data_IF_852412758807
#
_entry.id   IF_852412758807
#
_cell.length_a   1.000
_cell.length_b   1.000
_cell.length_c   1.000
_cell.angle_alpha   90.00
_cell.angle_beta   90.00
_cell.angle_gamma   90.00
#
_symmetry.space_group_name_H-M   'P 1'
#
loop_
_entity.id
_entity.type
_entity.pdbx_description
1 polymer ?
#
# COMPACT_ATOMS: atom_id res chain seq x y z
N UNK A 1 -32.46 -53.59 10.19
CA UNK A 1 -33.65 -54.32 10.18
C UNK A 1 -34.38 -52.96 10.57
N UNK A 2 -35.41 -52.06 10.01
CA UNK A 2 -35.86 -52.62 8.93
C UNK A 2 -36.36 -51.11 8.17
N UNK A 3 -35.90 -51.01 6.65
CA UNK A 3 -36.44 -50.60 5.68
C UNK A 3 -38.14 -50.16 6.08
N UNK A 4 -38.19 -49.02 5.04
CA UNK A 4 -39.65 -48.47 4.42
C UNK A 4 -39.31 -48.05 3.25
N UNK A 5 -39.89 -48.24 2.18
CA UNK A 5 -40.29 -48.02 1.07
C UNK A 5 -41.48 -47.67 0.70
N UNK A 6 -41.31 -46.35 0.00
CA UNK A 6 -42.05 -46.19 -1.45
C UNK A 6 -43.37 -46.49 -1.30
N UNK A 7 -43.94 -45.34 -1.99
CA UNK A 7 -45.50 -45.06 -2.34
C UNK A 7 -45.33 -44.14 -3.62
N UNK A 8 -45.38 -44.28 -4.61
CA UNK A 8 -45.58 -43.54 -5.81
C UNK A 8 -47.22 -43.24 -6.20
N UNK A 9 -48.38 -41.62 -6.30
CA UNK A 9 -49.64 -42.14 -7.08
C UNK A 9 -49.32 -41.37 -8.07
N UNK A 10 -49.70 -41.76 -9.29
CA UNK A 10 -49.95 -41.22 -10.42
C UNK A 10 -51.46 -40.63 -10.72
N UNK A 11 -51.42 -39.72 -10.62
CA UNK A 11 -52.32 -38.82 -10.85
C UNK A 11 -52.53 -38.27 -13.00
N UNK A 12 -53.43 -39.13 -12.86
CA UNK A 12 -54.21 -39.12 -14.34
C UNK A 12 -54.27 -37.55 -15.06
N UNK A 13 -54.18 -36.98 -15.78
CA UNK A 13 -54.46 -35.92 -17.00
C UNK A 13 -56.11 -35.83 -17.56
N UNK A 14 -56.84 -35.28 -16.95
CA UNK A 14 -58.12 -34.59 -17.47
C UNK A 14 -58.17 -33.19 -18.12
N UNK A 15 -58.11 -33.37 -19.60
CA UNK A 15 -58.15 -32.14 -20.25
C UNK A 15 -59.60 -31.66 -20.64
N UNK A 16 -60.06 -30.36 -19.88
CA UNK A 16 -61.24 -29.63 -19.98
C UNK A 16 -60.92 -28.76 -20.84
N UNK A 17 -61.61 -28.56 -22.48
CA UNK A 17 -61.58 -27.44 -23.15
C UNK A 17 -62.68 -26.81 -22.78
N UNK A 18 -62.89 -25.62 -21.91
CA UNK A 18 -63.79 -24.38 -22.25
C UNK A 18 -63.32 -23.54 -22.77
N UNK A 19 -64.31 -23.02 -24.15
CA UNK A 19 -64.36 -21.95 -24.90
C UNK A 19 -65.15 -20.58 -23.79
N UNK A 20 -65.12 -19.57 -24.38
CA UNK A 20 -65.54 -18.28 -24.21
C UNK A 20 -64.70 -17.53 -23.77
N UNK A 21 -64.07 -16.17 -23.59
CA UNK A 21 -65.14 -15.47 -24.51
C UNK A 21 -64.23 -13.92 -24.75
N UNK A 22 -64.25 -13.53 -25.79
CA UNK A 22 -63.74 -12.21 -26.17
C UNK A 22 -64.18 -11.44 -25.24
N UNK A 23 -63.21 -11.02 -24.09
CA UNK A 23 -63.53 -9.43 -23.42
C UNK A 23 -61.99 -8.83 -23.32
N UNK A 24 -62.69 -7.60 -23.92
CA UNK A 24 -61.43 -6.38 -24.09
C UNK A 24 -61.06 -5.75 -22.73
N UNK A 25 -59.93 -6.85 -22.25
CA UNK A 25 -59.27 -5.83 -21.00
C UNK A 25 -57.79 -5.66 -21.36
N UNK A 26 -57.75 -4.04 -21.77
CA UNK A 26 -56.85 -3.48 -22.01
C UNK A 26 -55.18 -3.73 -20.90
N UNK A 27 -54.53 -4.74 -20.89
CA UNK A 27 -53.94 -5.03 -20.45
C UNK A 27 -52.60 -3.89 -20.99
N UNK A 28 -52.88 -3.21 -20.36
CA UNK A 28 -51.58 -1.81 -20.51
C UNK A 28 -50.22 -3.48 -19.46
N UNK A 29 -49.52 -3.60 -20.28
CA UNK A 29 -48.45 -4.77 -20.34
C UNK A 29 -47.54 -3.42 -19.68
N UNK A 30 -47.10 -3.81 -17.95
CA UNK A 30 -46.07 -2.82 -17.55
C UNK A 30 -45.55 -2.32 -18.32
N UNK A 31 -44.93 -1.07 -18.69
CA UNK A 31 -43.80 -0.72 -19.53
C UNK A 31 -42.69 -1.67 -18.97
N UNK A 32 -41.64 -2.01 -20.26
CA UNK A 32 -40.62 -2.59 -19.51
C UNK A 32 -39.48 -1.66 -19.03
N UNK A 33 -39.09 -1.97 -18.02
CA UNK A 33 -38.08 -0.91 -16.88
C UNK A 33 -37.06 -0.77 -18.02
N UNK A 34 -36.68 0.08 -18.24
CA UNK A 34 -35.28 0.81 -18.97
C UNK A 34 -34.45 0.34 -18.42
N UNK A 35 -33.31 -0.10 -19.48
CA UNK A 35 -31.66 0.00 -18.95
C UNK A 35 -30.93 1.38 -18.39
N UNK A 36 -30.35 0.99 -18.06
CA UNK A 36 -29.62 2.73 -17.56
C UNK A 36 -29.30 3.64 -18.79
N UNK A 37 -28.84 3.06 -20.07
CA UNK A 37 -28.54 3.90 -21.09
C UNK A 37 -29.90 4.54 -21.15
N UNK A 38 -30.89 3.68 -21.79
CA UNK A 38 -32.49 4.10 -21.95
C UNK A 38 -32.90 5.06 -20.92
N UNK A 39 -32.34 4.86 -19.73
CA UNK A 39 -33.00 5.59 -18.73
C UNK A 39 -32.23 7.21 -18.69
N UNK A 40 -31.51 7.04 -18.92
CA UNK A 40 -30.42 8.20 -18.93
C UNK A 40 -30.78 8.97 -20.31
N UNK A 41 -31.44 8.63 -21.81
CA UNK A 41 -31.74 9.31 -22.71
C UNK A 41 -33.00 9.50 -22.07
N UNK A 42 -33.98 9.04 -21.45
CA UNK A 42 -35.48 9.57 -20.97
C UNK A 42 -34.94 10.88 -19.93
N UNK A 43 -34.05 11.04 -19.27
CA UNK A 43 -34.08 11.92 -17.95
C UNK A 43 -33.08 13.41 -18.97
N UNK A 44 -34.16 14.09 -19.07
CA UNK A 44 -33.48 15.35 -19.69
C UNK A 44 -31.90 16.45 -19.14
N UNK A 45 -31.74 16.14 -17.95
CA UNK A 45 -31.21 16.61 -17.33
C UNK A 45 -29.64 15.46 -17.35
N UNK A 46 -29.72 14.53 -18.00
CA UNK A 46 -28.59 13.66 -18.26
C UNK A 46 -28.06 13.43 -19.80
N UNK A 47 -28.70 14.51 -20.34
CA UNK A 47 -28.62 14.51 -22.11
C UNK A 47 -26.76 14.68 -22.31
N UNK A 48 -26.11 15.14 -21.44
CA UNK A 48 -24.70 15.25 -21.39
C UNK A 48 -23.94 14.18 -21.44
N UNK A 49 -24.19 13.26 -20.58
CA UNK A 49 -24.11 12.27 -20.43
C UNK A 49 -23.63 11.37 -20.97
N UNK A 50 -25.44 10.70 -21.85
CA UNK A 50 -25.43 10.18 -23.36
C UNK A 50 -24.75 10.95 -24.06
N UNK A 51 -24.48 12.34 -24.47
CA UNK A 51 -23.72 12.23 -25.94
C UNK A 51 -22.25 11.94 -25.07
N UNK A 52 -22.05 12.05 -24.29
CA UNK A 52 -20.45 11.59 -23.31
C UNK A 52 -20.39 10.08 -23.74
N UNK A 53 -21.29 8.99 -23.12
CA UNK A 53 -21.26 7.77 -23.74
C UNK A 53 -21.13 6.97 -25.09
N UNK A 54 -22.11 8.28 -25.76
CA UNK A 54 -22.00 8.13 -27.77
C UNK A 54 -20.61 8.12 -28.08
N UNK A 55 -19.75 8.88 -27.38
CA UNK A 55 -18.58 9.47 -27.81
C UNK A 55 -17.23 8.65 -27.26
N UNK A 56 -17.14 8.84 -26.33
CA UNK A 56 -16.05 7.47 -25.69
C UNK A 56 -15.83 6.30 -26.34
N UNK A 57 -14.33 5.91 -26.85
CA UNK A 57 -13.98 4.48 -26.62
C UNK A 57 -14.39 3.39 -26.38
N UNK A 58 -14.59 2.03 -26.76
CA UNK A 58 -14.50 1.03 -25.97
C UNK A 58 -16.32 0.87 -26.07
N UNK A 59 -17.39 1.39 -27.26
CA UNK A 59 -18.58 1.18 -26.49
C UNK A 59 -19.74 1.17 -25.09
N UNK A 60 -19.14 2.20 -25.15
CA UNK A 60 -19.61 2.18 -23.22
C UNK A 60 -21.18 2.22 -23.28
N UNK A 61 -22.00 2.95 -23.99
CA UNK A 61 -23.32 2.59 -23.96
C UNK A 61 -24.00 1.19 -24.60
N UNK A 62 -23.20 0.28 -25.05
CA UNK A 62 -23.47 -0.82 -25.12
C UNK A 62 -23.26 -1.82 -24.54
N UNK A 63 -22.05 -1.34 -23.67
CA UNK A 63 -21.30 -1.96 -22.28
C UNK A 63 -22.44 -1.69 -21.22
N UNK A 64 -23.22 -0.37 -20.98
CA UNK A 64 -23.89 -0.30 -19.72
C UNK A 64 -25.22 -0.80 -20.29
N UNK A 65 -25.49 -0.89 -21.59
CA UNK A 65 -27.46 -1.51 -22.03
C UNK A 65 -27.06 -3.05 -21.67
N UNK A 66 -26.11 -3.65 -21.30
CA UNK A 66 -25.66 -5.15 -21.45
C UNK A 66 -26.13 -5.86 -20.04
N UNK A 67 -26.38 -6.79 -19.66
CA UNK A 67 -26.25 -7.68 -18.36
C UNK A 67 -25.45 -6.82 -16.90
N UNK A 68 -26.25 -6.32 -16.28
CA UNK A 68 -25.50 -5.88 -14.76
C UNK A 68 -25.29 -6.82 -13.61
N UNK A 69 -25.07 -6.56 -12.48
CA UNK A 69 -25.46 -4.96 -12.11
C UNK A 69 -24.70 -4.38 -12.39
N UNK A 70 -25.07 -2.97 -12.72
CA UNK A 70 -24.05 -1.91 -12.50
C UNK A 70 -24.64 -0.87 -11.18
N UNK A 71 -23.63 0.06 -11.04
CA UNK A 71 -24.05 1.33 -10.37
C UNK A 71 -23.04 2.69 -11.35
N UNK A 72 -24.30 3.44 -11.72
CA UNK A 72 -23.67 4.38 -12.63
C UNK A 72 -23.94 5.99 -11.62
N UNK A 73 -23.35 6.38 -11.17
CA UNK A 73 -22.88 7.83 -10.93
C UNK A 73 -23.43 8.68 -11.71
N UNK A 74 -24.68 9.12 -12.22
CA UNK A 74 -24.70 10.10 -13.65
C UNK A 74 -24.47 11.72 -13.06
N UNK A 75 -23.65 11.86 -13.71
CA UNK A 75 -23.62 13.33 -13.61
C UNK A 75 -24.66 14.64 -14.42
N UNK A 76 -24.99 15.25 -13.58
CA UNK A 76 -26.23 16.01 -14.19
C UNK A 76 -25.55 17.14 -15.78
N UNK A 77 -26.40 17.66 -16.75
CA UNK A 77 -25.73 18.78 -17.55
C UNK A 77 -25.01 20.09 -17.31
N UNK A 78 -25.31 20.63 -15.87
CA UNK A 78 -24.64 21.62 -14.91
C UNK A 78 -23.52 21.11 -14.71
N UNK A 79 -23.18 20.07 -14.09
CA UNK A 79 -21.76 19.24 -14.01
C UNK A 79 -21.14 18.92 -15.26
N UNK A 80 -21.62 18.61 -16.26
CA UNK A 80 -20.75 18.19 -16.93
C UNK A 80 -20.45 19.67 -17.57
N UNK A 81 -21.53 21.18 -17.77
CA UNK A 81 -21.01 22.14 -17.77
C UNK A 81 -19.70 22.76 -17.12
N UNK A 82 -19.54 22.36 -15.81
CA UNK A 82 -18.46 23.08 -15.21
C UNK A 82 -17.73 22.07 -15.13
N UNK A 83 -17.36 20.80 -15.08
CA UNK A 83 -16.22 20.06 -16.22
C UNK A 83 -16.01 20.29 -17.22
N UNK A 84 -16.12 21.04 -18.00
CA UNK A 84 -15.59 21.42 -19.32
C UNK A 84 -14.69 22.60 -19.07
N UNK A 85 -15.84 23.78 -18.06
CA UNK A 85 -15.28 24.95 -18.21
C UNK A 85 -13.49 25.15 -17.38
N UNK A 86 -14.09 24.39 -15.87
CA UNK A 86 -12.99 24.04 -15.38
C UNK A 86 -11.17 23.38 -15.84
N UNK A 87 -11.26 22.50 -16.72
CA UNK A 87 -10.91 21.98 -17.38
C UNK A 87 -10.19 22.73 -19.01
N UNK A 88 -10.67 23.71 -19.21
CA UNK A 88 -10.56 24.11 -20.40
C UNK A 88 -11.22 24.04 -21.61
N UNK A 89 -12.14 23.13 -21.82
CA UNK A 89 -12.98 22.49 -22.74
C UNK A 89 -13.74 23.48 -23.25
N UNK A 90 -14.34 23.77 -24.10
CA UNK A 90 -15.09 25.12 -24.97
C UNK A 90 -16.13 24.12 -25.16
N UNK A 91 -16.05 22.99 -25.28
CA UNK A 91 -16.90 21.75 -25.57
C UNK A 91 -16.73 20.18 -25.62
N UNK A 92 -17.57 19.23 -25.57
CA UNK A 92 -17.41 18.03 -25.36
C UNK A 92 -16.64 17.40 -26.13
N UNK A 93 -16.53 17.79 -27.54
CA UNK A 93 -15.30 17.50 -28.59
C UNK A 93 -14.36 17.90 -29.12
N UNK A 94 -13.76 18.74 -27.69
CA UNK A 94 -12.79 19.18 -26.95
C UNK A 94 -11.70 18.20 -26.22
N UNK A 95 -12.79 17.08 -25.83
CA UNK A 95 -12.19 16.24 -24.49
C UNK A 95 -11.43 14.57 -25.17
N UNK A 96 -10.19 14.85 -24.62
CA UNK A 96 -9.82 13.53 -25.93
C UNK A 96 -10.65 12.28 -25.60
N UNK A 97 -10.92 10.87 -26.23
CA UNK A 97 -11.89 10.34 -26.58
C UNK A 97 -11.51 9.06 -25.56
N UNK A 98 -9.70 8.80 -25.11
CA UNK A 98 -9.34 7.98 -24.18
C UNK A 98 -9.60 8.51 -22.50
N UNK A 99 -9.59 9.85 -22.44
CA UNK A 99 -9.43 10.69 -21.28
C UNK A 99 -11.17 10.36 -20.88
N UNK A 100 -12.12 11.10 -21.74
CA UNK A 100 -13.16 10.43 -22.07
C UNK A 100 -14.03 9.46 -21.37
N UNK A 101 -13.35 8.36 -22.02
CA UNK A 101 -13.56 7.04 -21.57
C UNK A 101 -13.46 6.64 -20.25
N UNK A 102 -12.00 6.75 -20.26
CA UNK A 102 -11.38 6.74 -18.50
C UNK A 102 -12.45 7.64 -17.27
N UNK A 103 -12.87 8.80 -17.43
CA UNK A 103 -13.69 9.60 -16.81
C UNK A 103 -14.94 9.01 -16.32
N UNK A 104 -16.08 8.27 -17.88
CA UNK A 104 -17.15 8.31 -17.59
C UNK A 104 -16.51 6.49 -17.16
N UNK A 105 -16.03 5.89 -17.08
CA UNK A 105 -15.35 4.59 -16.28
C UNK A 105 -15.41 4.85 -14.69
N UNK A 106 -14.80 5.92 -14.51
CA UNK A 106 -14.75 6.57 -12.82
C UNK A 106 -16.27 6.58 -12.25
N UNK A 107 -17.33 6.53 -13.20
CA UNK A 107 -18.71 6.49 -13.04
C UNK A 107 -19.22 5.35 -13.01
N UNK A 108 -18.95 4.58 -13.20
CA UNK A 108 -19.33 2.69 -12.64
C UNK A 108 -18.80 2.24 -12.01
N UNK A 109 -19.10 1.56 -11.01
CA UNK A 109 -19.13 1.02 -10.29
C UNK A 109 -19.93 -1.10 -10.49
N UNK A 110 -18.78 -1.95 -10.73
CA UNK A 110 -19.64 -3.41 -11.23
C UNK A 110 -20.15 -3.97 -10.34
N UNK A 111 -21.60 -3.40 -9.39
CA UNK A 111 -22.00 -4.31 -8.61
C UNK A 111 -23.13 -3.37 -8.38
N UNK A 112 -24.19 -3.54 -7.73
CA UNK A 112 -25.56 -3.36 -7.12
C UNK A 112 -25.81 -2.46 -5.97
N UNK A 113 -24.82 -0.83 -5.75
CA UNK A 113 -24.92 -0.17 -4.67
C UNK A 113 -25.96 0.78 -4.55
N UNK A 114 -26.68 0.34 -3.67
CA UNK A 114 -27.95 1.59 -3.00
C UNK A 114 -27.39 2.71 -2.03
N UNK A 115 -27.87 3.41 -1.81
CA UNK A 115 -27.51 4.21 -1.01
C UNK A 115 -28.06 4.20 0.78
N UNK A 116 -28.68 3.03 0.62
CA UNK A 116 -28.27 2.59 1.78
C UNK A 116 -27.64 1.37 2.64
N UNK A 117 -26.90 1.15 1.25
CA UNK A 117 -25.39 0.66 1.65
C UNK A 117 -24.17 1.20 1.95
N UNK A 118 -24.47 2.31 1.16
CA UNK A 118 -23.61 3.66 1.45
C UNK A 118 -23.99 4.33 2.88
N UNK A 119 -25.07 4.73 3.31
CA UNK A 119 -25.45 4.75 4.51
C UNK A 119 -24.86 3.98 5.90
N UNK A 120 -25.30 2.57 5.20
CA UNK A 120 -24.71 1.68 6.50
C UNK A 120 -23.46 1.38 6.53
N UNK A 121 -22.73 1.94 5.84
CA UNK A 121 -20.77 2.16 5.97
C UNK A 121 -20.29 3.06 6.59
N UNK A 122 -21.68 4.49 6.16
CA UNK A 122 -21.07 5.28 7.00
C UNK A 122 -19.95 6.34 5.79
N UNK A 123 -19.01 5.52 5.60
CA UNK A 123 -18.08 6.23 4.71
C UNK A 123 -16.39 5.29 3.90
N UNK A 124 -15.94 4.88 2.89
CA UNK A 124 -14.93 4.59 3.05
C UNK A 124 -14.62 4.50 1.06
N UNK A 125 -14.33 3.29 0.70
CA UNK A 125 -13.45 2.85 -0.89
C UNK A 125 -14.19 2.31 -1.13
N UNK A 126 -14.84 2.66 -2.63
CA UNK A 126 -15.27 1.28 -3.78
C UNK A 126 -14.68 1.62 -5.00
N UNK A 127 -14.31 0.42 -5.70
CA UNK A 127 -13.53 0.42 -6.95
C UNK A 127 -14.47 0.92 -7.91
N UNK A 128 -14.22 1.45 -8.27
CA UNK A 128 -14.79 2.10 -10.04
C UNK A 128 -14.24 1.14 -11.01
N UNK A 129 -14.53 1.50 -12.10
CA UNK A 129 -13.82 0.92 -13.56
C UNK A 129 -13.14 1.24 -14.45
N UNK A 130 -11.93 2.46 -13.78
CA UNK A 130 -11.34 3.24 -14.76
C UNK A 130 -9.89 3.04 -13.97
N UNK A 131 -9.03 2.63 -14.69
CA UNK A 131 -7.85 2.29 -14.49
C UNK A 131 -6.96 3.11 -14.24
N UNK A 132 -5.98 2.62 -12.78
CA UNK A 132 -5.32 3.41 -12.46
C UNK A 132 -3.99 2.77 -12.34
N UNK A 133 -3.78 3.24 -10.94
CA UNK A 133 -1.58 2.44 -10.63
C UNK A 133 -1.84 1.04 -10.70
N UNK A 134 -0.57 0.32 -11.63
CA UNK A 134 -0.60 -0.93 -11.38
C UNK A 134 -1.77 -2.11 -12.03
N UNK A 135 -2.29 -1.43 -13.55
CA UNK A 135 -3.59 -2.08 -14.24
C UNK A 135 -4.85 -2.43 -13.19
N UNK A 136 -5.01 -1.57 -12.04
CA UNK A 136 -5.90 -2.16 -11.01
C UNK A 136 -7.32 -0.92 -11.38
N UNK A 137 -8.00 -1.41 -10.50
CA UNK A 137 -9.19 0.06 -10.70
C UNK A 137 -9.72 0.87 -10.17
N UNK A 138 -9.09 2.18 -10.40
CA UNK A 138 -9.22 3.45 -9.35
C UNK A 138 -9.89 3.19 -8.45
N UNK A 139 -9.99 3.50 -6.89
CA UNK A 139 -10.46 3.67 -6.47
C UNK A 139 -11.63 5.04 -5.66
N UNK A 140 -12.90 4.78 -5.71
CA UNK A 140 -13.69 6.02 -5.50
C UNK A 140 -13.94 6.49 -3.92
N UNK A 141 -13.44 7.43 -3.12
CA UNK A 141 -13.88 7.54 -2.25
C UNK A 141 -15.25 8.08 -1.82
N UNK A 142 -16.10 7.37 -0.78
CA UNK A 142 -17.32 7.94 -0.24
C UNK A 142 -17.25 8.31 1.02
N UNK A 143 -18.51 9.59 1.34
CA UNK A 143 -18.85 9.73 2.39
C UNK A 143 -20.66 9.94 2.82
N UNK A 144 -21.27 9.33 3.01
CA UNK A 144 -22.62 8.95 3.61
C UNK A 144 -23.03 10.04 5.09
N UNK A 145 -22.14 10.69 5.62
CA UNK A 145 -22.55 11.22 7.35
C UNK A 145 -23.19 12.27 7.14
N UNK A 146 -23.29 13.01 5.73
CA UNK A 146 -24.21 14.04 5.70
C UNK A 146 -24.74 14.21 4.06
N UNK A 147 -25.42 13.46 3.69
CA UNK A 147 -25.71 13.05 2.68
C UNK A 147 -24.53 12.17 1.49
N UNK A 148 -25.16 11.26 0.81
CA UNK A 148 -23.82 10.73 -0.37
C UNK A 148 -22.96 11.49 -0.71
N UNK A 149 -21.93 11.62 -1.03
CA UNK A 149 -20.65 12.03 -1.50
C UNK A 149 -20.17 11.29 -2.41
N UNK A 150 -18.99 11.55 -3.18
CA UNK A 150 -18.08 10.90 -3.84
C UNK A 150 -16.68 11.85 -4.02
N UNK A 151 -15.36 11.32 -3.65
CA UNK A 151 -14.53 12.05 -3.85
C UNK A 151 -14.41 13.49 -3.03
N UNK A 152 -15.28 13.44 -2.06
CA UNK A 152 -15.57 14.97 -1.70
C UNK A 152 -16.20 15.81 -2.26
N UNK A 153 -16.44 15.53 -4.02
CA UNK A 153 -16.20 16.44 -5.18
C UNK A 153 -17.96 16.96 -5.55
N UNK A 154 -18.62 15.18 -5.46
CA UNK A 154 -19.52 15.25 -6.25
C UNK A 154 -20.78 14.69 -5.10
N UNK A 155 -22.24 15.36 -4.81
CA UNK A 155 -23.26 14.65 -3.83
C UNK A 155 -24.31 14.44 -4.86
N UNK A 156 -24.80 13.70 -4.06
CA UNK A 156 -25.59 13.03 -4.34
C UNK A 156 -27.12 13.41 -4.44
N UNK A 157 -27.99 13.97 -5.72
CA UNK A 157 -28.83 14.95 -5.55
C UNK A 157 -30.22 13.89 -6.01
N UNK A 158 -30.12 13.10 -6.59
CA UNK A 158 -31.32 11.75 -6.49
C UNK A 158 -30.84 10.30 -6.58
N UNK A 159 -30.97 9.60 -5.54
CA UNK A 159 -30.67 8.19 -5.49
C UNK A 159 -31.49 7.32 -5.85
N UNK A 160 -31.04 6.39 -6.13
CA UNK A 160 -31.28 5.05 -5.82
C UNK A 160 -32.13 4.85 -7.01
N UNK A 161 -32.06 5.62 -8.77
CA UNK A 161 -32.79 5.36 -9.84
C UNK A 161 -32.88 4.10 -10.48
N UNK A 162 -33.70 3.19 -10.09
CA UNK A 162 -33.85 1.90 -10.84
C UNK A 162 -34.19 1.67 -11.95
N UNK A 163 -32.99 0.93 -12.39
CA UNK A 163 -32.60 0.41 -13.93
C UNK A 163 -32.98 -1.32 -13.99
N UNK A 164 -33.15 -1.75 -15.43
CA UNK A 164 -33.26 -3.17 -15.43
C UNK A 164 -31.81 -3.76 -15.51
N UNK A 165 -31.17 -3.13 -15.40
CA UNK A 165 -29.57 -4.12 -14.83
C UNK A 165 -28.47 -3.29 -14.23
N UNK A 166 -29.69 -2.39 -12.75
CA UNK A 166 -28.49 -1.84 -11.83
C UNK A 166 -29.47 -0.71 -11.35
N UNK A 167 -28.30 0.62 -11.04
CA UNK A 167 -28.84 1.49 -10.02
C UNK A 167 -28.01 2.71 -10.50
N UNK A 168 -28.94 4.12 -11.08
CA UNK A 168 -28.45 5.24 -10.92
C UNK A 168 -28.28 5.98 -10.09
N UNK A 169 -27.52 6.94 -9.49
CA UNK A 169 -27.62 7.96 -8.80
C UNK A 169 -27.18 8.78 -9.52
N UNK A 170 -27.95 10.31 -9.66
CA UNK A 170 -27.42 11.53 -10.27
C UNK A 170 -26.80 12.45 -9.02
N UNK A 171 -25.77 12.81 -10.07
CA UNK A 171 -24.76 13.43 -8.95
C UNK A 171 -24.53 14.72 -9.67
N UNK A 172 -24.07 16.27 -8.70
CA UNK A 172 -24.03 16.69 -9.00
C UNK A 172 -22.44 17.79 -9.84
N UNK A 173 -21.58 17.18 -9.65
CA UNK A 173 -20.45 17.09 -10.64
C UNK A 173 -19.25 15.69 -10.93
N UNK A 174 -18.79 16.37 -12.22
CA UNK A 174 -18.36 14.74 -12.66
C UNK A 174 -16.68 14.32 -12.13
N UNK A 175 -16.59 13.11 -11.51
CA UNK A 175 -15.59 12.32 -10.73
C UNK A 175 -14.65 12.95 -11.62
N UNK A 176 -13.27 13.58 -11.88
CA UNK A 176 -12.32 13.08 -12.51
C UNK A 176 -11.54 12.43 -12.09
N UNK A 177 -10.05 11.87 -12.80
CA UNK A 177 -9.80 10.68 -12.29
C UNK A 177 -8.40 11.14 -10.96
N UNK A 178 -8.38 10.61 -9.74
CA UNK A 178 -7.70 11.16 -8.57
C UNK A 178 -6.62 10.55 -8.65
N UNK A 179 -6.01 11.45 -7.55
CA UNK A 179 -4.31 10.95 -7.90
C UNK A 179 -4.42 10.57 -6.40
N UNK A 180 -3.17 9.74 -5.94
CA UNK A 180 -3.11 9.80 -4.55
C UNK A 180 -3.23 10.84 -3.70
N UNK A 181 -2.53 11.90 -3.84
CA UNK A 181 -3.37 12.88 -3.18
C UNK A 181 -4.30 13.85 -3.05
N UNK A 182 -5.04 13.53 -4.01
CA UNK A 182 -6.70 13.89 -3.94
C UNK A 182 -7.34 12.85 -3.42
N UNK A 183 -7.09 11.43 -3.39
CA UNK A 183 -8.00 10.27 -2.32
C UNK A 183 -7.93 10.84 -0.87
N UNK A 184 -6.43 11.19 -0.54
CA UNK A 184 -5.58 11.55 0.85
C UNK A 184 -6.90 12.45 1.29
N UNK A 185 -7.04 13.35 0.31
CA UNK A 185 -7.58 15.01 1.07
C UNK A 185 -8.91 14.39 0.69
N UNK A 186 -9.41 13.61 0.24
CA UNK A 186 -10.99 13.82 0.08
C UNK A 186 -11.31 12.95 2.07
N UNK A 187 -10.23 12.13 2.40
CA UNK A 187 -10.47 11.21 3.43
C UNK A 187 -10.25 11.59 4.91
N UNK A 188 -11.12 12.32 5.41
CA UNK A 188 -10.78 12.97 6.45
C UNK A 188 -10.03 12.04 7.84
N UNK A 189 -9.74 10.99 7.62
CA UNK A 189 -9.10 10.24 7.96
C UNK A 189 -7.19 10.26 8.13
N UNK A 190 -7.77 11.03 7.07
CA UNK A 190 -5.61 11.44 6.84
C UNK A 190 -5.92 12.78 6.94
N UNK A 191 -6.59 13.48 7.86
CA UNK A 191 -6.07 15.06 8.08
C UNK A 191 -4.79 15.49 8.20
N UNK A 192 -4.06 14.65 9.34
CA UNK A 192 -3.02 15.15 9.91
C UNK A 192 -1.96 14.91 8.89
N UNK A 193 -2.24 13.44 8.23
CA UNK A 193 -1.39 13.69 6.98
C UNK A 193 -0.93 14.42 5.81
N UNK A 194 -1.76 15.03 5.63
CA UNK A 194 -2.02 16.08 4.21
C UNK A 194 -1.59 17.63 5.35
N UNK A 195 -1.69 17.76 6.22
CA UNK A 195 -1.16 19.17 7.22
C UNK A 195 0.56 18.77 7.51
N UNK A 196 0.56 17.62 7.42
CA UNK A 196 2.09 17.21 7.65
C UNK A 196 2.82 17.34 6.59
N UNK A 197 2.52 16.80 5.25
CA UNK A 197 3.11 17.05 3.97
C UNK A 197 2.90 18.49 3.53
N UNK A 198 2.08 19.22 4.00
CA UNK A 198 1.98 20.70 3.64
C UNK A 198 3.52 21.30 4.33
N UNK A 199 3.61 20.78 5.28
CA UNK A 199 4.43 21.55 6.78
C UNK A 199 6.04 21.11 6.40
N UNK A 200 6.50 20.03 5.76
CA UNK A 200 7.55 19.45 5.55
C UNK A 200 7.99 19.78 4.83
N UNK A 201 9.75 19.65 4.19
CA UNK A 201 10.65 20.02 3.29
C UNK A 201 10.25 19.19 1.89
N UNK A 202 10.91 19.96 1.04
CA UNK A 202 10.53 19.26 -0.49
C UNK A 202 9.58 19.16 -1.20
N UNK A 203 8.55 19.72 -0.77
CA UNK A 203 7.01 20.39 -1.84
C UNK A 203 6.93 18.57 -1.85
N UNK A 204 6.74 18.20 -1.00
CA UNK A 204 5.81 16.47 -0.68
C UNK A 204 4.50 16.30 -1.90
N UNK A 205 3.22 17.39 -1.47
CA UNK A 205 2.49 17.30 -2.34
C UNK A 205 2.49 17.40 -3.45
N UNK A 206 3.25 18.63 -4.30
CA UNK A 206 3.65 18.35 -5.71
C UNK A 206 4.41 16.78 -6.05
N UNK A 207 5.23 17.05 -5.16
CA UNK A 207 6.22 15.17 -5.79
C UNK A 207 5.03 14.29 -5.73
N UNK A 208 3.87 13.82 -4.70
CA UNK A 208 3.30 13.00 -4.94
C UNK A 208 1.96 13.06 -5.81
N UNK A 209 1.57 14.38 -5.65
CA UNK A 209 0.74 14.41 -6.63
C UNK A 209 1.24 14.33 -8.81
N UNK A 210 2.60 14.15 -8.35
CA UNK A 210 3.52 14.03 -9.84
C UNK A 210 3.27 12.51 -10.46
N UNK A 211 3.97 12.29 -11.56
CA UNK A 211 3.91 11.14 -11.85
C UNK A 211 4.96 9.80 -11.00
N UNK A 212 3.57 8.65 -10.88
CA UNK A 212 4.46 7.78 -10.46
C UNK A 212 4.79 7.14 -11.14
N UNK A 213 5.06 5.75 -10.68
CA UNK A 213 3.92 4.83 -9.64
C UNK A 213 4.63 5.37 -8.06
N UNK A 214 3.62 5.17 -7.05
CA UNK A 214 4.16 5.30 -5.68
C UNK A 214 3.30 4.15 -4.73
N UNK A 215 3.73 4.03 -3.65
CA UNK A 215 3.07 3.22 -2.98
C UNK A 215 3.31 4.30 -1.55
N UNK A 216 2.35 4.51 -0.97
CA UNK A 216 2.06 5.25 -0.05
C UNK A 216 1.68 4.60 1.31
N UNK A 217 2.42 4.23 2.07
CA UNK A 217 1.95 4.15 3.26
C UNK A 217 1.13 4.96 4.34
N UNK A 218 -0.02 5.41 4.48
CA UNK A 218 -0.83 6.23 4.83
C UNK A 218 -1.25 6.41 6.34
N UNK A 219 -0.31 6.90 7.80
CA UNK A 219 -0.62 6.90 9.07
C UNK A 219 -1.96 7.29 8.90
N UNK A 220 -3.01 7.08 9.74
CA UNK A 220 -4.42 7.34 10.18
C UNK A 220 -4.12 8.53 10.77
N UNK A 221 -4.99 9.73 11.51
CA UNK A 221 -5.46 10.77 12.34
C UNK A 221 -4.60 10.38 13.93
N UNK A 222 -5.15 8.62 14.20
CA UNK A 222 -4.73 8.28 15.36
C UNK A 222 -3.77 8.17 15.19
N UNK A 223 -2.97 7.24 14.24
CA UNK A 223 -1.26 6.75 14.02
C UNK A 223 -0.10 8.26 14.51
N UNK A 224 -1.04 9.16 13.62
CA UNK A 224 -0.14 10.57 13.89
C UNK A 224 -0.25 11.25 14.83
N UNK A 225 -1.43 11.17 15.50
CA UNK A 225 -1.75 11.95 16.75
C UNK A 225 -0.46 10.83 17.92
N UNK A 226 -0.44 9.75 18.18
CA UNK A 226 -0.39 8.71 18.66
C UNK A 226 1.67 9.36 18.48
N UNK A 227 1.64 9.20 17.10
CA UNK A 227 3.45 9.63 17.36
C UNK A 227 3.96 10.86 17.57
N UNK A 228 3.22 11.77 17.39
CA UNK A 228 3.23 13.16 17.88
C UNK A 228 3.25 13.64 19.50
N UNK A 229 2.60 12.23 20.29
CA UNK A 229 2.10 12.64 21.71
C UNK A 229 2.44 13.95 21.97
N UNK A 230 1.16 14.62 21.90
CA UNK A 230 0.92 15.69 22.07
C UNK A 230 1.69 16.78 22.40
N UNK A 231 2.86 16.57 21.27
CA UNK A 231 3.65 17.69 20.43
C UNK A 231 2.68 18.30 19.27
N UNK A 232 2.73 19.77 19.52
CA UNK A 232 2.24 20.13 18.15
C UNK A 232 3.04 20.14 16.43
N UNK A 233 2.44 20.11 15.60
CA UNK A 233 2.86 19.58 14.20
C UNK A 233 3.97 20.89 14.35
N UNK A 234 2.96 22.21 14.20
CA UNK A 234 4.72 23.44 13.75
C UNK A 234 5.45 23.02 14.88
N UNK A 235 5.75 22.77 15.91
CA UNK A 235 7.38 22.26 16.83
C UNK A 235 7.93 21.10 16.16
N UNK A 236 7.69 20.31 15.52
CA UNK A 236 8.32 18.85 14.84
C UNK A 236 8.93 20.27 13.64
N UNK A 237 10.28 19.51 13.56
CA UNK A 237 11.62 19.96 12.84
C UNK A 237 10.91 19.37 11.37
N UNK A 238 10.97 20.46 10.47
CA UNK A 238 10.77 20.14 9.19
C UNK A 238 11.08 19.13 8.26
N UNK A 239 12.87 19.44 8.45
CA UNK A 239 13.46 18.15 7.47
C UNK A 239 13.22 16.67 8.25
N UNK A 240 13.31 16.68 9.53
CA UNK A 240 12.99 15.67 10.36
C UNK A 240 11.58 14.99 9.62
N UNK A 241 10.68 16.07 9.46
CA UNK A 241 9.14 15.00 8.86
C UNK A 241 9.36 15.04 7.41
N UNK A 242 9.95 15.56 6.61
CA UNK A 242 10.13 15.64 5.55
C UNK A 242 10.68 13.83 5.06
N UNK A 243 11.93 13.71 6.35
CA UNK A 243 12.41 12.22 6.23
C UNK A 243 11.86 11.04 6.88
N UNK A 244 10.56 11.13 7.81
CA UNK A 244 9.68 10.55 8.28
C UNK A 244 8.40 10.18 6.92
N UNK A 245 7.89 11.01 6.67
CA UNK A 245 7.55 11.47 5.16
C UNK A 245 7.64 10.13 3.93
N UNK A 246 8.63 10.49 4.03
CA UNK A 246 9.48 10.01 3.10
C UNK A 246 9.55 8.55 3.29
N UNK A 247 9.96 8.32 4.15
CA UNK A 247 9.73 6.75 4.91
C UNK A 247 8.75 5.83 4.76
N UNK A 248 7.45 6.43 4.42
CA UNK A 248 6.04 6.19 4.12
C UNK A 248 5.77 6.33 2.47
N UNK A 249 6.56 6.26 1.82
CA UNK A 249 6.92 6.47 0.34
C UNK A 249 7.37 5.23 -0.16
N UNK A 250 7.36 4.26 -0.94
CA UNK A 250 8.39 3.68 -1.80
C UNK A 250 7.72 4.09 -3.30
N UNK A 251 8.85 4.71 -3.53
CA UNK A 251 9.17 5.29 -5.23
C UNK A 251 9.50 4.46 -6.27
N UNK A 252 8.34 4.34 -6.99
CA UNK A 252 8.83 3.42 -8.66
C UNK A 252 8.16 1.99 -8.78
N UNK A 253 7.49 2.51 -7.73
CA UNK A 253 6.66 0.92 -7.48
C UNK A 253 4.98 1.14 -7.17
N UNK A 254 3.80 0.83 -7.62
CA UNK A 254 2.85 -0.02 -6.82
C UNK A 254 2.70 -1.01 -6.92
N UNK A 255 2.17 -1.33 -5.46
CA UNK A 255 2.67 -2.51 -4.63
C UNK A 255 1.37 -2.94 -4.36
N UNK A 256 0.37 -3.61 -4.33
CA UNK A 256 -0.84 -4.67 -4.33
C UNK A 256 -0.53 -4.96 -3.21
N UNK A 257 -1.44 -5.18 -2.01
CA UNK A 257 -1.66 -6.15 -0.77
C UNK A 257 -1.73 -7.24 -1.18
N UNK A 258 -2.09 -7.81 -2.27
CA UNK A 258 -1.71 -9.12 -2.81
C UNK A 258 -0.54 -9.47 -3.23
N UNK A 259 0.13 -8.48 -4.18
CA UNK A 259 1.54 -8.87 -4.28
C UNK A 259 2.65 -8.76 -3.37
N UNK A 260 2.15 -8.00 -1.94
CA UNK A 260 3.30 -8.69 -0.54
C UNK A 260 2.92 -9.98 0.05
N UNK A 261 1.47 -10.22 -0.49
CA UNK A 261 1.12 -11.88 0.31
C UNK A 261 1.86 -12.79 -0.32
N UNK A 262 1.49 -12.41 -1.72
CA UNK A 262 2.75 -13.60 -2.91
C UNK A 262 4.15 -13.84 -2.38
N UNK A 263 4.85 -12.14 -2.03
CA UNK A 263 6.44 -12.92 -1.96
C UNK A 263 6.43 -12.77 -0.19
N UNK A 264 5.71 -13.33 0.72
CA UNK A 264 5.26 -13.80 1.90
C UNK A 264 6.52 -12.36 3.27
N UNK A 265 7.00 -12.35 2.62
CA UNK A 265 8.10 -11.12 3.91
C UNK A 265 9.56 -10.87 3.06
N UNK A 266 10.02 -9.57 3.17
CA UNK A 266 11.26 -8.93 2.39
C UNK A 266 11.69 -8.03 2.92
N UNK A 267 12.28 -7.28 2.36
CA UNK A 267 13.18 -5.70 2.14
C UNK A 267 12.59 -4.98 0.67
N UNK A 268 11.50 -3.65 0.67
CA UNK A 268 12.07 -2.39 -0.16
C UNK A 268 12.54 -1.85 0.61
N UNK A 269 12.96 -0.71 -0.68
CA UNK A 269 13.53 0.89 -0.10
C UNK A 269 12.23 2.25 -0.01
N UNK A 270 12.69 2.82 0.55
CA UNK A 270 11.58 3.96 0.47
C UNK A 270 12.52 4.99 0.07
N UNK A 271 11.07 6.49 -0.15
CA UNK A 271 11.74 7.30 -0.74
C UNK A 271 13.22 8.33 0.51
N UNK A 272 13.13 8.27 1.32
CA UNK A 272 13.90 8.67 2.83
C UNK A 272 15.46 8.16 2.50
N UNK A 273 15.77 8.91 3.18
CA UNK A 273 17.48 8.43 2.88
C UNK A 273 18.50 8.18 4.29
N UNK A 274 19.79 7.53 4.11
CA UNK A 274 20.03 7.27 4.84
C UNK A 274 21.39 7.77 5.67
N UNK A 275 22.47 7.08 6.14
CA UNK A 275 24.23 7.75 5.90
C UNK A 275 24.87 7.20 4.29
N UNK A 276 25.22 8.71 4.14
CA UNK A 276 25.40 8.39 2.22
C UNK A 276 24.71 8.50 1.68
N UNK A 277 23.26 8.95 1.77
CA UNK A 277 22.33 9.47 1.01
C UNK A 277 21.96 7.78 0.42
N UNK A 278 21.81 6.58 1.02
CA UNK A 278 21.04 5.55 0.67
C UNK A 278 20.01 5.59 0.56
N UNK A 279 19.49 5.03 0.04
CA UNK A 279 18.28 4.81 0.14
C UNK A 279 17.70 3.66 1.31
N UNK A 280 16.79 4.30 2.50
CA UNK A 280 16.44 3.81 3.62
C UNK A 280 15.60 2.12 3.11
N UNK A 281 15.43 1.32 3.37
CA UNK A 281 14.82 -0.12 3.64
C UNK A 281 13.66 0.00 4.22
N UNK A 282 12.83 -0.86 3.83
CA UNK A 282 11.77 -1.45 4.39
C UNK A 282 11.56 -2.67 4.58
N UNK A 283 10.83 -3.28 6.09
CA UNK A 283 11.04 -4.55 6.15
C UNK A 283 9.28 -4.65 5.85
N UNK A 284 8.93 -5.73 5.38
CA UNK A 284 7.15 -6.33 4.92
C UNK A 284 7.33 -7.54 5.90
N UNK A 285 6.22 -8.23 6.40
CA UNK A 285 5.70 -9.01 6.63
C UNK A 285 4.12 -9.94 6.55
N UNK A 286 3.79 -10.29 6.15
CA UNK A 286 2.51 -10.68 5.69
C UNK A 286 2.08 -11.92 6.62
N UNK A 287 2.85 -12.71 7.94
CA UNK A 287 2.39 -13.88 8.38
C UNK A 287 1.45 -13.37 8.87
N UNK A 288 1.16 -12.11 9.68
CA UNK A 288 -0.30 -12.01 10.92
C UNK A 288 -1.54 -10.57 10.01
N UNK A 289 -1.34 -10.67 8.73
CA UNK A 289 -1.37 -9.64 7.88
C UNK A 289 -0.44 -9.00 7.63
N UNK A 290 -0.49 -7.89 6.22
CA UNK A 290 0.74 -7.05 5.76
C UNK A 290 1.35 -6.19 7.03
N UNK A 291 2.39 -6.26 7.55
CA UNK A 291 3.25 -5.26 8.52
C UNK A 291 4.29 -4.69 8.13
N UNK A 292 4.43 -3.21 8.11
CA UNK A 292 5.92 -3.21 7.95
C UNK A 292 6.91 -2.62 9.38
N UNK A 293 8.24 -2.87 9.43
CA UNK A 293 9.10 -2.91 10.64
C UNK A 293 8.51 -3.61 11.82
N UNK A 294 8.25 -4.13 11.75
CA UNK A 294 7.10 -5.15 12.50
C UNK A 294 6.52 -4.38 13.72
N UNK A 295 5.83 -3.19 13.28
CA UNK A 295 5.59 -2.08 13.77
C UNK A 295 4.17 -1.40 13.50
N UNK A 296 4.08 -1.63 12.17
CA UNK A 296 3.11 -0.28 11.87
C UNK A 296 2.25 -1.79 10.64
N UNK A 297 0.81 -1.89 11.11
CA UNK A 297 -0.49 -2.73 9.82
C UNK A 297 -1.07 -2.17 9.14
N UNK A 298 -1.41 -2.51 8.35
CA UNK A 298 -2.37 -2.32 7.38
C UNK A 298 -3.26 -2.84 7.86
N UNK A 299 -4.33 -1.34 7.33
CA UNK A 299 -5.94 -1.49 7.83
C UNK A 299 -7.06 -1.07 7.05
N UNK A 300 -6.35 -0.46 6.02
CA UNK A 300 -7.32 -0.95 4.83
C UNK A 300 -6.19 -1.05 3.15
N UNK A 301 -6.14 -1.66 2.34
CA UNK A 301 -5.30 -1.79 1.78
C UNK A 301 -5.70 -1.70 0.41
N UNK A 302 -4.93 -0.95 -0.73
CA UNK A 302 -5.13 -1.13 -2.28
C UNK A 302 -6.45 0.44 -2.27
N UNK A 303 -5.58 1.33 -1.95
CA UNK A 303 -6.75 2.39 -2.57
C UNK A 303 -6.14 3.38 -3.91
N UNK A 304 -6.18 2.83 -4.78
CA UNK A 304 -5.58 3.18 -6.02
C UNK A 304 -6.06 4.50 -6.62
N UNK A 305 -5.52 5.39 -6.94
CA UNK A 305 -4.85 6.30 -7.55
C UNK A 305 -4.41 6.12 -8.93
N UNK A 306 -4.57 7.38 -10.06
CA UNK A 306 -3.98 7.11 -11.08
C UNK A 306 -2.06 6.99 -10.99
N UNK A 307 -1.65 7.48 -9.88
CA UNK A 307 -0.47 7.62 -9.84
C UNK A 307 0.27 7.06 -8.36
N UNK A 308 -0.51 6.08 -8.45
CA UNK A 308 0.18 5.20 -7.09
C UNK A 308 -1.06 4.22 -6.23
N UNK A 309 -0.49 3.57 -5.11
CA UNK A 309 -1.44 3.25 -4.27
C UNK A 309 -1.20 3.63 -3.01
N UNK A 310 -2.12 3.66 -1.89
CA UNK A 310 -2.03 3.86 -0.50
C UNK A 310 -2.67 2.83 0.26
N UNK A 311 -1.95 2.13 1.14
CA UNK A 311 -1.98 1.08 2.30
C UNK A 311 -2.33 2.20 3.47
N UNK A 312 -3.59 2.66 4.32
CA UNK A 312 -3.78 3.09 5.68
C UNK A 312 -3.40 2.52 5.97
N UNK A 313 -2.20 2.59 7.18
CA UNK A 313 -1.75 1.91 8.41
C UNK A 313 -1.99 2.98 9.88
N UNK A 314 -2.00 1.85 10.73
CA UNK A 314 -2.10 2.20 12.18
C UNK A 314 -1.61 2.80 12.78
N UNK A 315 0.49 2.87 12.70
CA UNK A 315 1.41 3.40 13.03
C UNK A 315 2.39 4.06 12.56
N UNK A 316 2.86 4.96 12.53
CA UNK A 316 3.67 6.18 11.75
C UNK A 316 5.13 5.20 12.05
N UNK A 317 5.73 4.94 11.12
CA UNK A 317 7.33 4.18 10.70
C UNK A 317 7.86 5.62 10.82
N UNK A 318 8.50 5.64 11.96
CA UNK A 318 9.55 6.57 12.33
C UNK A 318 11.18 5.80 11.33
N UNK A 319 12.14 6.65 11.18
CA UNK A 319 13.26 6.43 10.59
C UNK A 319 13.89 4.79 11.18
N UNK A 320 13.75 3.77 10.48
CA UNK A 320 14.64 2.61 11.18
C UNK A 320 16.05 2.57 11.84
N UNK A 321 16.23 2.01 12.98
CA UNK A 321 17.78 1.52 12.96
C UNK A 321 17.57 0.09 12.16
N UNK A 322 19.21 -0.47 12.99
CA UNK A 322 19.86 -1.19 12.94
C UNK A 322 19.29 -2.75 13.40
N UNK A 323 18.91 -2.08 14.91
CA UNK A 323 17.74 -2.94 16.02
C UNK A 323 16.43 -3.22 15.45
N UNK A 324 15.80 -2.41 14.37
CA UNK A 324 14.64 -2.09 14.02
C UNK A 324 14.29 -3.52 13.17
N UNK A 325 15.31 -3.54 12.55
CA UNK A 325 15.49 -4.71 11.17
C UNK A 325 15.99 -5.57 11.76
N UNK A 326 16.62 -6.03 13.04
CA UNK A 326 16.92 -7.52 13.90
C UNK A 326 15.76 -7.49 14.51
N UNK A 327 15.00 -6.94 14.84
CA UNK A 327 13.47 -6.92 15.60
C UNK A 327 12.47 -7.55 14.75
N UNK A 328 12.33 -7.16 13.72
CA UNK A 328 11.30 -6.83 12.63
C UNK A 328 11.44 -8.55 11.58
N UNK A 329 12.75 -8.91 11.50
CA UNK A 329 12.93 -9.70 10.97
C UNK A 329 12.72 -11.15 11.49
N UNK A 330 11.82 -12.13 11.58
CA UNK A 330 12.43 -13.54 12.12
C UNK A 330 13.70 -13.89 11.86
N UNK A 331 14.03 -14.44 10.71
CA UNK A 331 15.11 -14.82 10.55
C UNK A 331 16.64 -14.36 11.37
N UNK A 332 16.41 -13.52 12.59
CA UNK A 332 17.52 -12.82 13.18
C UNK A 332 16.93 -13.06 14.86
N UNK A 333 16.31 -13.81 15.10
CA UNK A 333 15.37 -14.10 16.69
C UNK A 333 16.53 -14.64 17.22
N UNK A 334 17.37 -15.64 17.22
CA UNK A 334 18.15 -15.75 17.52
C UNK A 334 19.06 -14.82 17.85
N UNK A 335 20.06 -14.37 16.81
CA UNK A 335 20.77 -12.77 16.71
C UNK A 335 20.22 -12.02 18.31
N UNK A 336 18.95 -11.47 17.86
CA UNK A 336 17.94 -10.89 18.81
C UNK A 336 18.38 -11.35 20.45
N UNK A 337 18.11 -12.76 20.65
CA UNK A 337 18.23 -13.37 22.14
C UNK A 337 19.93 -13.15 22.27
N UNK A 338 20.65 -13.64 21.51
CA UNK A 338 22.11 -13.09 21.84
C UNK A 338 22.39 -11.56 22.38
N UNK A 339 21.84 -10.79 21.55
CA UNK A 339 22.31 -9.42 22.26
C UNK A 339 21.55 -8.93 23.13
N UNK A 340 20.74 -9.75 24.03
CA UNK A 340 19.66 -9.31 24.36
C UNK A 340 19.61 -10.10 25.81
N UNK A 341 19.20 -11.43 26.01
CA UNK A 341 19.24 -12.45 26.77
C UNK A 341 20.47 -13.10 27.44
N UNK A 342 21.20 -13.28 26.48
CA UNK A 342 22.28 -14.14 26.66
C UNK A 342 23.38 -13.02 26.29
N UNK A 343 23.46 -11.69 26.87
CA UNK A 343 24.57 -10.74 27.16
C UNK A 343 24.32 -9.45 28.12
N UNK A 344 23.38 -9.95 28.92
CA UNK A 344 22.66 -8.98 29.55
C UNK A 344 23.44 -7.39 30.27
N UNK A 345 24.63 -8.13 30.56
CA UNK A 345 25.99 -6.93 30.98
C UNK A 345 26.37 -5.91 29.80
N UNK A 346 26.43 -5.98 28.87
CA UNK A 346 26.07 -5.01 27.65
C UNK A 346 24.37 -4.55 26.95
N UNK A 347 24.55 -3.59 27.15
CA UNK A 347 22.85 -3.45 26.46
C UNK A 347 23.19 -2.76 24.83
N UNK A 348 23.51 -4.11 23.74
CA UNK A 348 23.75 -3.98 23.07
C UNK A 348 22.69 -2.99 21.73
N UNK A 349 21.20 -3.31 22.24
CA UNK A 349 19.81 -2.77 21.93
C UNK A 349 20.50 -0.96 22.11
N UNK A 350 20.90 -0.79 23.50
CA UNK A 350 20.94 0.95 23.64
C UNK A 350 22.00 1.29 22.52
N UNK A 351 23.04 0.60 22.55
CA UNK A 351 24.12 0.49 21.44
C UNK A 351 23.97 0.90 19.99
N UNK A 352 23.22 -0.53 19.96
CA UNK A 352 23.03 0.01 18.23
C UNK A 352 21.78 0.78 17.69
N UNK A 353 20.81 1.06 18.98
CA UNK A 353 19.90 2.15 18.27
C UNK A 353 20.40 3.26 17.97
N UNK A 354 21.44 3.92 18.59
CA UNK A 354 21.85 4.88 18.47
C UNK A 354 21.88 5.97 17.40
N UNK A 355 21.90 7.49 17.40
CA UNK A 355 21.42 8.46 15.70
C UNK A 355 22.61 9.40 16.76
N UNK A 356 22.54 10.56 15.56
CA UNK A 356 24.08 11.19 15.72
C UNK A 356 23.05 12.23 16.65
N UNK A 357 22.51 12.62 16.86
CA UNK A 357 21.12 13.24 17.17
C UNK A 357 21.02 13.28 19.30
N UNK A 358 21.92 12.25 19.17
CA UNK A 358 21.38 11.22 20.68
C UNK A 358 22.75 10.70 21.82
N UNK A 359 24.22 11.11 20.78
CA UNK A 359 25.32 11.21 21.27
C UNK A 359 26.36 11.38 22.02
N UNK A 360 26.59 11.22 23.09
CA UNK A 360 27.28 11.93 24.47
C UNK A 360 29.10 11.58 24.44
N UNK A 361 29.19 10.56 23.23
CA UNK A 361 30.54 9.98 23.51
C UNK A 361 30.83 9.95 22.22
N UNK A 362 30.54 10.44 21.44
CA UNK A 362 31.64 10.80 19.77
C UNK A 362 31.34 9.35 18.92
N UNK A 363 30.92 8.34 19.25
CA UNK A 363 30.73 7.29 18.39
C UNK A 363 29.89 7.43 17.43
N UNK A 364 30.64 7.63 16.26
CA UNK A 364 29.79 7.72 14.72
C UNK A 364 28.81 6.70 14.76
N UNK A 365 27.70 6.54 14.79
CA UNK A 365 26.33 5.40 14.74
C UNK A 365 26.56 5.26 13.45
N UNK A 366 27.12 5.45 12.58
CA UNK A 366 26.87 4.56 11.01
C UNK A 366 27.64 3.28 11.01
N UNK A 367 26.80 2.14 11.71
CA UNK A 367 27.66 0.73 12.01
C UNK A 367 27.31 0.21 10.64
N UNK A 368 28.27 -0.86 10.54
CA UNK A 368 27.74 -1.84 9.48
C UNK A 368 27.76 -3.16 10.14
N UNK A 369 26.99 -3.59 9.96
CA UNK A 369 26.60 -4.86 10.86
C UNK A 369 26.35 -6.52 9.87
N UNK A 370 27.16 -7.00 10.42
CA UNK A 370 27.17 -8.88 9.47
C UNK A 370 26.02 -9.40 10.72
N UNK A 371 24.84 -9.54 9.94
CA UNK A 371 23.42 -10.37 10.79
C UNK A 371 23.90 -11.79 10.79
N UNK A 372 23.96 -12.27 11.80
CA UNK A 372 24.16 -14.03 11.65
C UNK A 372 22.07 -14.39 11.42
N UNK A 373 22.01 -15.46 10.42
CA UNK A 373 21.06 -16.04 10.79
C UNK A 373 20.19 -17.10 11.77
N UNK A 374 19.30 -17.21 11.83
CA UNK A 374 19.36 -18.63 12.84
C UNK A 374 19.85 -19.75 12.73
N UNK A 375 19.86 -20.28 11.39
CA UNK A 375 21.05 -21.38 10.58
C UNK A 375 21.98 -20.96 11.25
N UNK A 376 22.43 -20.30 11.10
CA UNK A 376 23.68 -19.56 11.33
C UNK A 376 24.48 -20.06 13.02
N UNK A 377 23.33 -19.62 13.07
CA UNK A 377 23.29 -20.03 14.99
C UNK A 377 23.29 -21.34 15.32
N UNK A 378 22.22 -22.13 14.67
CA UNK A 378 21.73 -22.89 14.79
C UNK A 378 22.98 -24.34 14.13
N UNK A 379 23.97 -24.19 13.46
CA UNK A 379 25.47 -24.37 12.83
C UNK A 379 26.41 -24.10 13.87
N UNK A 380 26.33 -23.69 15.21
CA UNK A 380 27.38 -23.71 16.60
C UNK A 380 26.79 -25.13 17.08
N UNK A 381 28.61 -25.55 17.81
CA UNK A 381 27.97 -26.77 18.01
C UNK A 381 27.48 -26.44 19.86
N UNK A 382 27.53 -25.35 20.47
CA UNK A 382 26.80 -24.46 21.23
C UNK A 382 27.15 -23.08 21.17
N UNK A 383 26.08 -22.34 21.66
CA UNK A 383 26.60 -21.28 21.73
C UNK A 383 27.16 -20.34 23.11
N UNK A 384 28.41 -20.02 22.90
CA UNK A 384 29.18 -19.57 24.24
C UNK A 384 28.67 -18.77 25.08
N UNK A 385 29.39 -19.24 26.21
CA UNK A 385 28.65 -18.07 27.74
C UNK A 385 29.30 -16.53 27.34
N UNK A 386 28.74 -15.97 27.88
CA UNK A 386 28.82 -14.22 27.70
C UNK A 386 29.58 -13.78 27.53
N UNK A 387 30.68 -13.79 28.07
CA UNK A 387 32.17 -13.19 27.99
C UNK A 387 32.50 -13.61 26.61
N UNK A 388 33.01 -14.47 26.04
CA UNK A 388 32.93 -15.02 24.49
C UNK A 388 32.23 -14.87 23.68
N UNK A 389 30.71 -14.79 23.72
CA UNK A 389 29.55 -14.39 23.20
C UNK A 389 29.45 -12.64 23.15
N UNK A 390 30.09 -11.79 23.75
CA UNK A 390 30.24 -10.39 23.62
C UNK A 390 31.06 -10.06 22.94
N UNK A 391 32.07 -10.24 23.11
CA UNK A 391 33.37 -10.67 21.80
C UNK A 391 33.07 -10.96 20.39
N UNK A 392 32.08 -11.45 19.89
CA UNK A 392 32.18 -12.71 19.16
C UNK A 392 30.88 -11.46 18.35
N UNK A 393 30.05 -10.92 19.08
CA UNK A 393 28.93 -10.11 18.85
C UNK A 393 29.78 -9.45 18.02
N UNK A 394 30.57 -7.99 19.13
CA UNK A 394 31.17 -6.97 18.49
C UNK A 394 32.78 -7.51 17.49
N UNK A 395 32.72 -8.66 17.27
CA UNK A 395 33.11 -8.81 15.86
C UNK A 395 32.89 -8.50 14.40
N UNK A 396 30.87 -8.78 14.63
CA UNK A 396 30.04 -8.40 13.89
C UNK A 396 29.58 -7.18 13.51
N UNK A 397 30.18 -6.52 13.97
CA UNK A 397 30.11 -4.79 13.75
C UNK A 397 31.79 -4.32 13.21
N UNK A 398 31.11 -3.77 12.24
CA UNK A 398 32.34 -2.84 11.69
C UNK A 398 32.48 -1.12 12.22
N UNK A 399 33.69 -0.44 13.19
CA UNK A 399 33.47 0.43 13.58
C UNK A 399 33.45 1.44 12.40
N UNK A 400 32.53 2.60 13.02
CA UNK A 400 32.58 3.81 12.63
C UNK A 400 32.03 3.87 10.59
N UNK A 401 31.39 3.16 10.21
CA UNK A 401 31.36 2.97 8.73
C UNK A 401 29.78 2.36 8.22
N UNK A 402 29.39 3.02 7.50
CA UNK A 402 28.48 2.63 6.65
C UNK A 402 28.68 2.06 5.37
N UNK A 403 29.25 1.13 5.49
CA UNK A 403 29.92 0.11 4.26
C UNK A 403 29.04 -0.55 3.74
N UNK A 404 28.15 0.02 2.66
CA UNK A 404 27.26 -0.60 1.50
C UNK A 404 28.32 -1.76 0.65
N UNK A 405 27.53 -2.65 -0.09
CA UNK A 405 28.29 -3.55 -1.10
C UNK A 405 28.80 -3.01 -2.48
N UNK A 406 28.36 -1.23 -2.74
CA UNK A 406 28.97 -0.93 -3.99
C UNK A 406 30.38 -0.02 -3.68
N UNK A 407 30.74 0.03 -2.01
CA UNK A 407 31.86 0.30 -1.43
C UNK A 407 33.02 -0.51 -1.87
N UNK A 408 32.72 -1.68 -2.05
CA UNK A 408 33.47 -2.71 -1.88
C UNK A 408 34.07 -3.41 -2.76
N UNK A 409 35.19 -3.15 -3.31
CA UNK A 409 36.08 -4.26 -4.13
C UNK A 409 35.64 -4.95 -5.43
N UNK A 410 35.58 -4.96 -6.20
CA UNK A 410 34.79 -5.39 -7.40
C UNK A 410 35.52 -5.81 -8.72
N UNK A 411 36.37 -6.52 -9.08
CA UNK A 411 36.64 -7.74 -8.01
C UNK A 411 37.41 -7.54 -7.39
N UNK A 412 37.70 -8.15 -5.68
CA UNK A 412 39.11 -8.32 -4.90
C UNK A 412 38.40 -8.23 -3.44
N UNK A 413 39.40 -8.10 -2.53
CA UNK A 413 39.44 -7.98 -1.54
C UNK A 413 39.42 -6.51 -0.64
N UNK A 414 38.14 -6.78 0.11
CA UNK A 414 37.95 -5.74 0.59
C UNK A 414 38.32 -5.69 2.34
N UNK A 415 39.56 -5.26 3.46
CA UNK A 415 39.57 -5.06 4.71
C UNK A 415 38.78 -4.32 5.20
N UNK A 416 38.59 -4.61 6.54
CA UNK A 416 37.72 -3.66 7.83
C UNK A 416 38.07 -4.19 9.02
N UNK A 417 37.99 -3.60 9.64
CA UNK A 417 38.06 -3.64 11.38
C UNK A 417 37.21 -3.59 11.85
N UNK A 418 36.83 -4.75 13.21
CA UNK A 418 35.49 -4.68 13.75
C UNK A 418 35.80 -4.00 15.21
N UNK A 419 34.92 -3.61 15.61
CA UNK A 419 34.73 -3.27 17.06
C UNK A 419 35.47 -3.78 17.96
N UNK A 420 35.23 -5.24 17.96
CA UNK A 420 36.17 -5.54 19.17
C UNK A 420 37.42 -5.68 18.35
N UNK A 421 38.12 -5.38 17.26
CA UNK A 421 39.52 -5.08 16.73
C UNK A 421 40.40 -5.84 15.98
N UNK A 422 40.25 -7.16 15.99
CA UNK A 422 40.10 -8.26 14.54
C UNK A 422 39.91 -7.57 13.07
N UNK A 423 40.42 -7.80 11.88
CA UNK A 423 40.18 -7.40 10.72
C UNK A 423 39.47 -8.47 10.04
N UNK A 424 38.06 -8.29 9.33
CA UNK A 424 38.15 -9.02 8.75
C UNK A 424 38.50 -8.93 6.76
N UNK A 425 37.93 -9.56 6.28
CA UNK A 425 38.29 -9.66 4.83
C UNK A 425 37.12 -10.30 3.77
N UNK A 426 36.23 -8.89 3.52
CA UNK A 426 35.54 -9.23 2.56
C UNK A 426 35.99 -9.52 1.06
N UNK A 427 35.04 -10.77 0.64
CA UNK A 427 35.57 -10.74 -0.87
C UNK A 427 34.55 -11.00 -1.66
N UNK A 428 34.74 -10.44 -3.12
CA UNK A 428 33.85 -9.90 -4.43
C UNK A 428 33.95 -10.49 -5.51
N UNK A 429 33.47 -11.09 -6.40
CA UNK A 429 32.36 -11.91 -5.64
C UNK A 429 32.74 -13.21 -5.18
N UNK A 430 31.31 -13.34 -3.98
CA UNK A 430 31.45 -14.56 -3.18
C UNK A 430 31.83 -16.05 -4.51
N UNK A 431 31.28 -17.09 -3.81
CA UNK A 431 31.65 -18.56 -3.95
C UNK A 431 30.12 -18.72 -4.04
N UNK A 432 29.86 -20.00 -4.59
CA UNK A 432 28.23 -20.41 -4.83
C UNK A 432 27.15 -20.03 -4.67
N UNK A 433 25.98 -19.88 -3.86
CA UNK A 433 25.10 -18.65 -3.84
C UNK A 433 25.53 -17.57 -2.92
N UNK A 434 26.87 -17.49 -2.40
CA UNK A 434 27.06 -15.97 -1.80
C UNK A 434 27.18 -14.89 -2.65
N UNK A 435 26.85 -13.86 -2.21
CA UNK A 435 27.27 -12.68 -2.51
C UNK A 435 28.51 -12.48 -2.87
N UNK A 436 28.92 -12.31 -1.88
CA UNK A 436 30.64 -12.45 -1.39
C UNK A 436 31.01 -12.98 0.06
N UNK A 437 31.87 -13.51 0.16
CA UNK A 437 32.67 -14.61 1.18
C UNK A 437 33.11 -13.42 2.29
N UNK A 438 33.11 -13.60 3.77
CA UNK A 438 34.10 -13.36 4.31
C UNK A 438 35.21 -14.73 5.40
N UNK A 439 36.50 -13.93 5.15
CA UNK A 439 37.13 -14.49 6.00
C UNK A 439 37.52 -13.29 7.26
N UNK A 440 36.91 -14.10 8.72
CA UNK A 440 37.12 -13.78 9.86
C UNK A 440 38.15 -14.05 10.50
N UNK A 441 38.44 -13.20 11.79
CA UNK A 441 40.00 -13.37 12.78
C UNK A 441 40.13 -14.66 12.86
N UNK A 442 39.40 -16.04 12.85
CA UNK A 442 39.55 -17.27 13.53
C UNK A 442 40.29 -17.66 12.00
N UNK A 443 40.35 -16.58 11.04
CA UNK A 443 40.73 -17.56 9.09
C UNK A 443 39.29 -18.66 8.71
N UNK A 444 38.30 -18.35 9.28
CA UNK A 444 38.03 -19.17 8.31
C UNK A 444 36.65 -18.75 7.29
N UNK A 445 37.03 -19.03 6.47
CA UNK A 445 36.63 -18.38 4.74
C UNK A 445 35.27 -18.74 3.90
N UNK A 446 34.96 -19.44 4.51
CA UNK A 446 33.52 -20.27 4.24
C UNK A 446 32.01 -19.37 4.76
N UNK A 447 32.54 -18.23 5.46
CA UNK A 447 31.17 -17.12 5.82
C UNK A 447 30.59 -16.44 4.46
N UNK A 448 29.03 -17.08 4.04
CA UNK A 448 28.23 -16.42 2.56
C UNK A 448 27.89 -14.88 3.36
N UNK A 449 28.08 -14.09 2.45
CA UNK A 449 26.85 -12.94 2.38
C UNK A 449 25.66 -13.38 1.13
N UNK A 450 24.82 -13.33 2.20
CA UNK A 450 23.80 -14.03 1.63
C UNK A 450 22.43 -12.71 0.99
N UNK A 451 22.36 -11.40 2.17
CA UNK A 451 21.35 -10.48 1.71
C UNK A 451 22.57 -9.34 2.12
N UNK A 452 22.35 -8.31 1.16
CA UNK A 452 23.44 -7.50 1.50
C UNK A 452 22.75 -5.44 1.16
N UNK A 453 23.26 -4.55 2.40
CA UNK A 453 22.34 -3.21 1.91
C UNK A 453 20.82 -3.23 2.30
N UNK A 454 20.55 -3.82 3.49
CA UNK A 454 19.56 -3.68 4.13
C UNK A 454 19.96 -2.52 4.96
N UNK A 455 19.50 -0.95 4.46
CA UNK A 455 19.94 0.37 5.09
C UNK A 455 18.82 0.66 5.83
N UNK A 456 19.19 1.26 7.37
CA UNK A 456 18.84 1.96 8.28
C UNK A 456 19.34 3.24 8.70
N UNK A 457 18.92 4.35 9.33
CA UNK A 457 19.33 5.18 9.69
C UNK A 457 20.42 5.59 10.32
N UNK A 458 20.60 4.71 10.70
CA UNK A 458 22.57 4.81 12.00
C UNK A 458 22.91 3.25 11.42
N UNK A 459 22.89 3.54 9.90
CA UNK A 459 24.43 1.87 9.61
C UNK A 459 23.44 1.23 8.44
N UNK A 460 24.12 -0.05 8.00
CA UNK A 460 23.62 -0.70 7.09
C UNK A 460 23.78 -2.52 7.88
N UNK A 461 23.02 -3.40 7.30
CA UNK A 461 22.91 -4.87 7.77
C UNK A 461 23.39 -5.78 6.92
N UNK A 462 24.29 -6.74 6.36
CA UNK A 462 24.54 -7.54 5.60
C UNK A 462 24.71 -8.63 6.30
N UNK A 463 22.85 -9.71 5.96
CA UNK A 463 22.99 -10.87 6.49
C UNK A 463 24.09 -12.41 5.96
N UNK A 464 24.45 -12.90 7.25
CA UNK A 464 25.80 -14.04 7.19
C UNK A 464 25.41 -15.00 7.20
N UNK A 465 25.55 -16.34 6.59
CA UNK A 465 25.23 -17.73 7.05
C UNK A 465 25.82 -18.55 8.23
N UNK A 466 26.56 -17.76 8.51
CA UNK A 466 27.73 -18.29 9.50
C UNK A 466 28.00 -17.36 10.61
N UNK A 467 28.37 -17.70 12.01
CA UNK A 467 28.39 -17.04 12.92
C UNK A 467 29.94 -16.73 12.76
N UNK A 468 30.50 -14.99 12.56
CA UNK A 468 31.97 -15.03 12.38
C UNK A 468 32.38 -15.27 13.82
N UNK A 469 33.58 -15.67 14.10
CA UNK A 469 34.95 -15.86 14.90
C UNK A 469 36.18 -15.36 15.08
N UNK A 470 36.49 -14.26 16.56
CA UNK A 470 37.44 -13.15 16.43
C UNK A 470 38.45 -14.55 17.06
N UNK A 471 39.68 -13.71 17.10
CA UNK A 471 41.07 -14.74 16.87
C UNK A 471 41.76 -15.29 18.49
#
# INVERSE_FOLDING_TARGET
MKTKHFFIALFSLSLIATSCSSDDDGTKTPAATPNIVELAQETPSLSSLVAALLRADGDLATVLSGDGPFTVLAPTNDAFATFLSDNGFASLEEVPTDVLSQVLLNHVIMADVSASDLVSLGSGYTSGSATGAGDENISIYFDATNGVTFNNVATVTAADVSASNGTVHIIDAVLGLPSIVDLAVANSDFSNLVAALGSADGDLVNVLSGDGPFTVLAPTNTAFNTFLDGTALGDVDTAALSQILLNHVIIGSSITSTALVDLEAGYTNTGATGPGESPLSLYYNTTNGVMFNGISSVIQADVIGTNGIIHAVDTVIDIPTVVTFALADPTFSTLVEALTTLTPATDFAAVLSRTETGNSDNLNPNFTVFAPTNDAFAALAAVPEEGPLTQILLHHVIKEANVTSSMLNNPGDTTATTIEGDDITITLPGTGNNIANITDGSGSTDIGIIAVDVQAGNGVIHAINKVMINN
#
